data_IF_020898306951
#
_entry.id   IF_020898306951
#
_cell.length_a   1.000
_cell.length_b   1.000
_cell.length_c   1.000
_cell.angle_alpha   90.00
_cell.angle_beta   90.00
_cell.angle_gamma   90.00
#
_symmetry.space_group_name_H-M   'P 1'
#
loop_
_entity.id
_entity.type
_entity.pdbx_description
1 polymer ?
#
# COMPACT_ATOMS: atom_id res chain seq x y z
N UNK A 1 7.62 11.67 5.82
CA UNK A 1 6.63 11.23 4.57
C UNK A 1 7.07 9.94 4.66
N UNK A 2 8.59 9.37 5.08
CA UNK A 2 9.44 8.29 4.63
C UNK A 2 9.27 6.86 5.56
N UNK A 3 9.01 6.92 6.95
CA UNK A 3 8.71 5.97 7.87
C UNK A 3 6.81 5.38 7.16
N UNK A 4 6.03 6.01 6.95
CA UNK A 4 4.71 5.24 6.80
C UNK A 4 5.42 4.41 5.53
N UNK A 5 5.59 4.97 3.90
CA UNK A 5 5.89 4.36 3.18
C UNK A 5 6.60 3.04 3.37
N UNK A 6 7.39 2.72 4.23
CA UNK A 6 8.15 1.60 4.30
C UNK A 6 7.74 0.54 5.28
N UNK A 7 6.77 1.23 6.43
CA UNK A 7 6.15 0.53 6.93
C UNK A 7 5.10 -0.13 6.18
N UNK A 8 4.36 0.37 5.59
CA UNK A 8 3.43 -0.38 4.89
C UNK A 8 3.90 -1.61 3.57
N UNK A 9 5.10 -0.48 3.05
CA UNK A 9 5.95 -1.57 2.09
C UNK A 9 6.45 -3.00 2.88
N UNK A 10 6.88 -2.86 4.06
CA UNK A 10 7.32 -4.07 4.74
C UNK A 10 6.68 -5.02 4.93
N UNK A 11 4.90 -4.75 5.13
CA UNK A 11 3.59 -5.24 5.47
C UNK A 11 3.14 -6.33 4.06
N UNK A 12 3.39 -5.30 3.14
CA UNK A 12 3.43 -5.94 1.23
C UNK A 12 3.85 -6.99 0.96
N UNK A 13 3.27 -8.45 0.83
CA UNK A 13 3.82 -9.26 0.23
C UNK A 13 3.60 -9.31 -1.31
N UNK A 14 4.30 -8.56 -2.47
CA UNK A 14 4.01 -9.11 -3.81
C UNK A 14 4.38 -10.22 -4.25
N UNK A 15 3.87 -10.66 -5.75
CA UNK A 15 4.01 -12.12 -6.44
C UNK A 15 5.43 -12.02 -6.70
N UNK A 16 5.99 -11.71 -5.25
CA UNK A 16 7.82 -12.22 -5.85
C UNK A 16 8.55 -12.56 -6.70
N UNK A 17 8.10 -14.08 -7.08
CA UNK A 17 8.45 -15.02 -7.85
C UNK A 17 7.50 -15.44 -8.91
N UNK A 18 6.77 -14.55 -9.23
CA UNK A 18 5.67 -15.26 -10.30
C UNK A 18 6.38 -13.90 -11.55
N UNK A 19 6.44 -14.74 -12.94
CA UNK A 19 6.67 -13.40 -14.05
C UNK A 19 6.05 -12.09 -14.18
N UNK A 20 7.09 -10.94 -14.03
CA UNK A 20 6.09 -9.82 -13.70
C UNK A 20 5.65 -9.12 -12.69
N UNK A 21 5.83 -10.22 -11.46
CA UNK A 21 5.71 -9.49 -10.30
C UNK A 21 6.24 -8.61 -9.53
N UNK A 22 7.85 -8.86 -9.81
CA UNK A 22 8.47 -7.58 -9.62
C UNK A 22 8.46 -6.60 -10.59
N UNK A 23 8.28 -6.18 -11.13
CA UNK A 23 7.50 -5.41 -12.10
C UNK A 23 6.64 -4.59 -11.28
N UNK A 24 6.03 -4.92 -10.66
CA UNK A 24 4.59 -4.03 -10.26
C UNK A 24 4.97 -2.80 -9.15
N UNK A 25 4.14 -1.52 -9.81
CA UNK A 25 4.38 -0.62 -8.60
C UNK A 25 2.57 -0.11 -8.75
N UNK A 26 1.86 -0.50 -7.58
CA UNK A 26 0.82 0.12 -7.02
C UNK A 26 0.68 1.25 -6.51
N UNK A 27 -0.26 2.21 -6.74
CA UNK A 27 -0.48 3.78 -5.85
C UNK A 27 -1.96 3.50 -5.13
N UNK A 28 -1.87 3.29 -3.81
CA UNK A 28 -2.53 2.76 -2.92
C UNK A 28 -3.26 4.60 -2.56
N UNK A 29 -4.45 4.79 -2.22
CA UNK A 29 -5.00 5.88 -1.46
C UNK A 29 -6.03 5.51 -0.20
N UNK A 30 -5.71 5.91 0.94
CA UNK A 30 -6.76 6.08 1.72
C UNK A 30 -6.99 7.02 2.89
N UNK A 31 -8.01 7.43 3.60
CA UNK A 31 -8.20 8.32 4.55
C UNK A 31 -8.19 7.92 5.66
N UNK A 32 -7.41 8.48 6.72
CA UNK A 32 -7.09 8.65 8.15
C UNK A 32 -8.33 9.20 8.94
N UNK A 33 -9.14 8.33 9.56
CA UNK A 33 -10.07 8.95 10.72
C UNK A 33 -9.16 9.71 12.20
N UNK A 34 -10.01 10.51 12.91
CA UNK A 34 -9.51 11.37 14.05
C UNK A 34 -8.91 10.07 14.95
N UNK A 35 -8.49 9.00 15.18
CA UNK A 35 -8.43 8.08 16.02
C UNK A 35 -7.14 6.97 15.57
N UNK A 36 -6.47 7.31 13.79
CA UNK A 36 -5.56 6.70 13.14
C UNK A 36 -5.87 5.40 12.55
N UNK A 37 -7.67 5.15 12.97
CA UNK A 37 -8.51 4.37 11.70
C UNK A 37 -8.21 4.07 10.59
N UNK A 38 -8.02 3.27 9.12
CA UNK A 38 -8.43 3.87 8.05
C UNK A 38 -10.10 3.69 7.71
N UNK A 39 -10.80 5.15 7.14
CA UNK A 39 -12.14 4.99 6.89
C UNK A 39 -12.38 4.87 5.84
N UNK A 40 -13.79 4.85 5.40
CA UNK A 40 -13.73 5.11 3.98
C UNK A 40 -13.48 3.77 3.31
N UNK A 41 -13.18 4.23 1.30
CA UNK A 41 -12.45 3.28 0.54
C UNK A 41 -11.15 3.38 0.56
N UNK A 42 -10.48 2.17 0.41
CA UNK A 42 -9.04 2.07 0.29
C UNK A 42 -9.20 2.07 -1.71
N UNK A 43 -8.48 3.07 -2.50
CA UNK A 43 -8.42 2.89 -3.76
C UNK A 43 -7.03 2.17 -3.99
N UNK A 44 -6.63 1.73 -4.93
CA UNK A 44 -5.82 0.85 -5.71
C UNK A 44 -5.53 1.24 -6.92
N UNK A 45 -4.85 1.54 -7.85
CA UNK A 45 -4.11 1.57 -8.99
C UNK A 45 -2.62 0.76 -9.17
N UNK A 46 -2.73 0.31 -10.57
CA UNK A 46 -1.56 -0.21 -10.67
C UNK A 46 -1.01 0.86 -11.81
N UNK A 47 0.25 1.44 -11.68
CA UNK A 47 0.78 2.68 -12.37
C UNK A 47 2.21 1.56 -13.36
N UNK A 48 2.28 0.30 -12.81
CA UNK A 48 3.04 -0.07 -13.81
C UNK A 48 2.99 -2.08 -13.28
N UNK A 49 3.52 -2.43 -14.59
CA UNK A 49 2.92 -4.18 -14.05
C UNK A 49 2.09 -4.42 -14.93
N UNK A 50 1.86 -5.97 -14.96
CA UNK A 50 0.86 -6.89 -15.77
C UNK A 50 -0.33 -6.09 -15.55
N UNK A 51 -1.47 -5.98 -16.18
CA UNK A 51 -2.74 -5.95 -16.08
C UNK A 51 -3.43 -7.20 -15.83
N UNK A 52 -3.12 -7.84 -15.48
CA UNK A 52 -3.35 -9.07 -15.42
C UNK A 52 -3.63 -9.46 -13.71
N UNK A 53 -4.26 -11.05 -13.57
CA UNK A 53 -4.31 -11.25 -12.69
C UNK A 53 -3.26 -11.25 -11.20
N UNK A 54 -2.31 -11.56 -11.85
CA UNK A 54 -0.93 -10.37 -11.48
C UNK A 54 -0.45 -9.49 -10.50
N UNK A 55 -0.97 -8.68 -11.40
CA UNK A 55 -1.25 -7.01 -10.72
C UNK A 55 -2.23 -7.29 -9.89
N UNK A 56 -3.29 -7.54 -10.55
CA UNK A 56 -4.44 -7.17 -9.32
C UNK A 56 -4.21 -8.20 -8.28
N UNK A 57 -3.69 -9.03 -7.99
CA UNK A 57 -3.57 -10.03 -6.71
C UNK A 57 -2.15 -8.76 -6.01
N UNK A 58 -1.53 -8.49 -6.66
CA UNK A 58 -0.46 -7.36 -5.83
C UNK A 58 -1.05 -5.98 -5.38
N UNK A 59 -1.60 -5.49 -6.24
CA UNK A 59 -3.07 -4.53 -5.69
C UNK A 59 -3.56 -4.60 -4.23
N UNK A 60 -4.70 -5.69 -4.65
CA UNK A 60 -5.38 -6.48 -3.43
C UNK A 60 -4.36 -6.48 -2.05
N UNK A 61 -3.31 -7.22 -2.31
CA UNK A 61 -2.29 -7.26 -1.37
C UNK A 61 -1.72 -6.10 -0.76
N UNK A 62 -1.35 -4.73 -1.50
CA UNK A 62 -0.99 -3.57 -1.20
C UNK A 62 -2.46 -3.05 -0.29
N UNK A 63 -3.77 -2.95 -1.05
CA UNK A 63 -4.71 -2.89 0.06
C UNK A 63 -5.13 -3.73 1.52
N UNK A 64 -4.92 -4.60 1.85
CA UNK A 64 -4.27 -5.54 2.92
C UNK A 64 -3.03 -5.34 3.72
N UNK A 65 -2.41 -4.34 3.05
CA UNK A 65 -1.08 -4.24 3.77
C UNK A 65 -1.39 -2.57 5.06
N UNK A 66 -2.11 -1.92 4.23
CA UNK A 66 -2.75 -0.48 4.49
C UNK A 66 -3.56 -1.08 5.55
N UNK A 67 -4.58 -1.94 5.70
CA UNK A 67 -5.48 -2.87 6.54
C UNK A 67 -4.79 -3.10 7.68
N UNK A 68 -3.87 -3.83 7.48
CA UNK A 68 -2.80 -4.61 8.58
C UNK A 68 -2.09 -4.14 9.21
N UNK A 69 -1.54 -2.22 8.75
CA UNK A 69 -1.51 -1.61 9.26
C UNK A 69 -2.19 -0.55 10.49
N UNK A 70 -3.30 -0.60 10.01
CA UNK A 70 -4.30 0.02 10.99
C UNK A 70 -4.38 -0.55 12.23
N UNK A 71 -4.44 0.16 13.62
CA UNK A 71 -4.46 1.73 13.23
C UNK A 71 -3.11 2.25 13.13
N UNK A 72 -3.21 3.55 12.71
CA UNK A 72 -1.87 4.01 12.29
C UNK A 72 -1.67 4.65 13.95
N UNK A 73 -0.71 4.40 15.02
CA UNK A 73 -1.13 5.22 16.01
C UNK A 73 0.24 5.85 16.21
N UNK A 74 1.67 5.50 15.48
CA UNK A 74 2.83 6.10 15.67
C UNK A 74 3.09 7.52 14.20
N UNK A 75 1.79 7.84 13.69
CA UNK A 75 1.64 8.89 12.94
C UNK A 75 1.63 10.03 13.45
N UNK A 76 2.56 10.98 13.30
CA UNK A 76 2.03 12.49 13.69
C UNK A 76 0.60 13.03 13.42
N UNK A 77 0.20 14.09 14.23
CA UNK A 77 -1.46 14.03 14.46
C UNK A 77 -1.83 14.84 13.10
N UNK A 78 -1.26 15.16 12.25
CA UNK A 78 -1.28 16.09 11.11
C UNK A 78 -1.98 15.18 9.85
N UNK A 79 -1.66 13.78 9.58
CA UNK A 79 -2.44 12.35 8.76
C UNK A 79 -3.88 12.45 9.21
N UNK A 80 -4.08 13.11 10.51
CA UNK A 80 -5.19 12.28 11.26
C UNK A 80 -6.70 13.24 10.15
N UNK A 81 -7.90 12.33 9.18
CA UNK A 81 -8.68 13.25 8.66
C UNK A 81 -7.89 13.72 7.28
N UNK A 82 -7.08 13.46 7.03
CA UNK A 82 -6.27 13.49 5.15
C UNK A 82 -6.51 12.38 4.89
N UNK A 83 -6.67 12.26 3.37
CA UNK A 83 -6.03 11.41 2.19
C UNK A 83 -4.74 11.49 2.00
N UNK A 84 -4.43 10.14 2.55
CA UNK A 84 -2.82 9.67 2.35
C UNK A 84 -2.64 9.12 0.97
N UNK A 85 -1.59 8.81 0.45
CA UNK A 85 -1.19 8.45 -1.06
C UNK A 85 0.18 7.93 -0.74
N UNK A 86 -0.10 6.30 -1.19
CA UNK A 86 1.45 5.86 -0.80
C UNK A 86 1.97 4.94 -2.58
N UNK A 87 3.21 4.91 -2.70
CA UNK A 87 3.10 3.73 -3.73
C UNK A 87 4.01 2.68 -3.20
N UNK A 88 3.74 1.66 -3.53
CA UNK A 88 4.29 0.54 -3.64
C UNK A 88 4.81 -0.41 -4.44
N UNK A 89 6.25 -0.76 -4.44
CA UNK A 89 7.30 -1.02 -5.13
C UNK A 89 8.06 -2.54 -5.13
N UNK A 90 7.19 -3.25 -6.12
CA UNK A 90 7.62 -4.87 -5.96
C UNK A 90 9.32 -5.04 -5.85
N UNK A 91 9.91 -4.20 -6.84
CA UNK A 91 11.24 -3.98 -6.83
C UNK A 91 11.88 -4.15 -5.38
N UNK A 92 11.48 -3.20 -4.74
CA UNK A 92 11.78 -2.70 -3.45
C UNK A 92 11.34 -3.54 -2.55
N UNK A 93 10.13 -4.44 -2.65
CA UNK A 93 9.86 -5.35 -1.37
C UNK A 93 10.58 -6.72 -1.53
N UNK A 94 10.76 -7.08 -2.90
CA UNK A 94 11.40 -8.25 -3.11
C UNK A 94 12.47 -8.56 -2.77
N UNK A 95 13.61 -7.09 -2.64
CA UNK A 95 15.03 -7.37 -2.62
C UNK A 95 15.37 -7.87 -1.15
#
# INVERSE_FOLDING_TARGET
MSGLANELQRRWNPNCEVEGGRDVVIKVGFQLGAGGNVVGDVSSQILRGPQSAVGQAAADRAVRAVYAAAPFRDLPREFYGQRITVNFNAREACS
#
